data_IF_150105554814
#
_entry.id   IF_150105554814
#
_cell.length_a   1.000
_cell.length_b   1.000
_cell.length_c   1.000
_cell.angle_alpha   90.00
_cell.angle_beta   90.00
_cell.angle_gamma   90.00
#
_symmetry.space_group_name_H-M   'P 1'
#
loop_
_entity.id
_entity.type
_entity.pdbx_description
1 polymer ?
#
# COMPACT_ATOMS: atom_id res chain seq x y z
N UNK A 1 0.71 10.26 -24.11
CA UNK A 1 0.62 9.22 -23.61
C UNK A 1 1.64 8.25 -22.58
N UNK A 2 2.37 8.03 -23.62
CA UNK A 2 3.75 7.42 -23.01
C UNK A 2 4.39 7.31 -21.72
N UNK A 3 4.46 9.32 -21.74
CA UNK A 3 5.01 9.50 -20.33
C UNK A 3 4.32 9.85 -19.14
N UNK A 4 3.07 9.87 -19.14
CA UNK A 4 1.79 9.23 -17.73
C UNK A 4 1.94 7.68 -17.68
N UNK A 5 2.01 6.96 -18.50
CA UNK A 5 2.33 5.72 -18.09
C UNK A 5 3.59 5.38 -17.04
N UNK A 6 4.68 5.78 -17.95
CA UNK A 6 6.33 5.72 -17.24
C UNK A 6 5.88 6.68 -15.50
N UNK A 7 5.40 7.89 -15.61
CA UNK A 7 5.67 8.05 -13.89
C UNK A 7 4.25 7.91 -13.23
N UNK A 8 2.95 7.15 -13.85
CA UNK A 8 2.09 6.35 -12.64
C UNK A 8 3.14 5.09 -12.60
N UNK A 9 3.56 4.53 -13.30
CA UNK A 9 4.04 3.21 -12.78
C UNK A 9 5.08 3.45 -11.62
N UNK A 10 6.30 4.37 -12.47
CA UNK A 10 7.53 4.71 -11.49
C UNK A 10 6.93 5.32 -10.11
N UNK A 11 5.93 6.07 -9.94
CA UNK A 11 5.39 6.04 -8.79
C UNK A 11 4.55 5.22 -7.88
N UNK A 12 3.65 4.21 -8.68
CA UNK A 12 3.03 3.32 -7.50
C UNK A 12 4.30 1.99 -7.44
N UNK A 13 5.57 2.10 -8.27
CA UNK A 13 6.23 0.94 -7.93
C UNK A 13 7.44 1.72 -6.69
N UNK A 14 7.71 2.95 -6.79
CA UNK A 14 7.97 3.55 -5.59
C UNK A 14 7.29 3.58 -4.21
N UNK A 15 6.06 3.47 -4.72
CA UNK A 15 4.89 3.46 -3.21
C UNK A 15 5.38 1.79 -2.74
N UNK A 16 5.22 0.83 -4.03
CA UNK A 16 5.83 -0.63 -3.24
C UNK A 16 6.41 -1.00 -2.40
N UNK A 17 7.93 -0.01 -3.03
CA UNK A 17 9.01 -0.04 -1.96
C UNK A 17 9.17 0.60 -0.46
N UNK A 18 8.53 1.71 -0.54
CA UNK A 18 8.03 2.85 0.32
C UNK A 18 7.24 1.50 1.57
N UNK A 19 6.34 1.01 1.12
CA UNK A 19 5.89 -0.48 1.46
C UNK A 19 6.00 -1.27 2.42
N UNK A 20 7.17 -1.90 1.93
CA UNK A 20 8.05 -2.70 2.14
C UNK A 20 9.21 -2.63 3.16
N UNK A 21 9.85 -0.92 3.15
CA UNK A 21 10.66 -0.05 3.72
C UNK A 21 9.56 -0.15 5.22
N UNK A 22 8.50 0.86 4.98
CA UNK A 22 7.80 1.11 6.08
C UNK A 22 7.37 -0.15 6.96
N UNK A 23 6.80 -1.42 6.27
CA UNK A 23 6.46 -2.90 7.01
C UNK A 23 7.71 -2.94 8.08
N UNK A 24 8.50 -3.29 7.28
CA UNK A 24 9.59 -3.45 7.80
C UNK A 24 10.29 -2.78 8.80
N UNK A 25 10.06 -1.10 8.49
CA UNK A 25 10.63 -0.50 9.90
C UNK A 25 9.93 -0.30 11.07
N UNK A 26 8.59 -0.51 10.85
CA UNK A 26 7.07 -0.28 11.53
C UNK A 26 7.28 -1.46 12.73
N UNK A 27 7.60 -3.08 11.96
CA UNK A 27 7.92 -4.12 12.65
C UNK A 27 8.94 -3.84 13.73
N UNK A 28 10.28 -3.75 13.41
CA UNK A 28 11.13 -3.28 13.94
C UNK A 28 11.25 -2.40 15.48
N UNK A 29 10.42 -1.30 14.87
CA UNK A 29 9.85 -0.23 16.00
C UNK A 29 9.27 -1.02 17.10
N UNK A 30 7.73 -1.34 16.52
CA UNK A 30 7.25 -2.02 17.65
C UNK A 30 7.75 -3.13 18.14
N UNK A 31 8.86 -3.76 17.45
CA UNK A 31 9.71 -4.88 18.66
C UNK A 31 10.67 -4.36 19.81
N UNK A 32 10.95 -3.40 19.10
CA UNK A 32 11.85 -2.84 20.12
C UNK A 32 11.11 -2.11 21.45
N UNK A 33 9.78 -1.42 20.80
CA UNK A 33 9.44 -0.72 22.15
C UNK A 33 8.38 -1.24 22.69
N UNK A 34 7.72 -2.46 22.53
CA UNK A 34 6.62 -3.24 23.12
C UNK A 34 6.88 -5.17 22.79
N UNK A 35 7.89 -5.64 22.26
CA UNK A 35 8.69 -6.13 22.52
C UNK A 35 8.15 -7.70 20.94
N UNK A 36 7.87 -8.94 20.85
CA UNK A 36 7.12 -9.64 19.64
C UNK A 36 5.68 -9.39 20.06
N UNK A 37 5.80 -9.47 18.52
CA UNK A 37 4.18 -9.52 17.94
C UNK A 37 4.32 -11.26 18.51
N UNK A 38 2.57 -11.42 18.78
CA UNK A 38 2.62 -12.93 19.48
C UNK A 38 2.21 -13.95 17.94
N UNK A 39 2.09 -13.45 17.30
CA UNK A 39 2.66 -14.12 15.68
C UNK A 39 3.69 -14.37 15.31
N UNK A 40 4.50 -14.87 15.46
CA UNK A 40 6.29 -14.62 14.98
C UNK A 40 5.94 -16.03 14.09
N UNK A 41 6.89 -16.06 13.11
CA UNK A 41 6.98 -17.03 12.19
C UNK A 41 6.43 -17.28 10.88
N UNK A 42 6.04 -18.13 10.12
CA UNK A 42 4.85 -18.28 8.77
C UNK A 42 3.82 -17.56 8.75
N UNK A 43 3.39 -17.63 9.64
CA UNK A 43 1.50 -16.97 9.61
C UNK A 43 1.90 -15.49 9.69
N UNK A 44 2.69 -14.72 10.07
CA UNK A 44 3.20 -13.52 10.21
C UNK A 44 3.52 -12.71 8.38
N UNK A 45 4.56 -13.80 8.02
CA UNK A 45 5.23 -13.72 6.98
C UNK A 45 4.17 -13.85 5.66
N UNK A 46 3.53 -14.90 5.82
CA UNK A 46 2.08 -15.40 5.30
C UNK A 46 1.10 -13.94 4.95
N UNK A 47 0.78 -13.96 6.17
CA UNK A 47 -0.22 -12.26 6.21
C UNK A 47 0.24 -11.06 5.21
N UNK A 48 1.76 -10.88 5.81
CA UNK A 48 2.56 -9.71 5.03
C UNK A 48 2.85 -10.22 3.38
N UNK A 49 2.77 -11.13 2.71
CA UNK A 49 3.08 -11.43 1.59
C UNK A 49 1.48 -11.10 0.83
N UNK A 50 0.27 -11.69 1.47
CA UNK A 50 -0.79 -11.83 0.95
C UNK A 50 -1.32 -9.62 0.86
N UNK A 51 -0.87 -9.51 1.65
CA UNK A 51 -1.16 -7.85 1.69
C UNK A 51 -0.41 -6.81 0.42
N UNK A 52 0.99 -7.39 1.04
CA UNK A 52 2.06 -7.03 -0.23
C UNK A 52 1.50 -7.32 -1.81
N UNK A 53 0.81 -8.62 -1.66
CA UNK A 53 0.66 -8.69 -3.38
C UNK A 53 -0.48 -8.05 -3.86
N UNK A 54 -1.77 -7.71 -2.89
CA UNK A 54 -3.08 -6.94 -3.01
C UNK A 54 -2.70 -5.63 -3.27
N UNK A 55 -1.79 -5.32 -2.50
CA UNK A 55 -1.34 -3.69 -2.20
C UNK A 55 -0.52 -3.46 -3.73
N UNK A 56 0.09 -4.70 -4.29
CA UNK A 56 1.16 -4.20 -5.61
C UNK A 56 -0.03 -4.65 -6.60
N UNK A 57 -0.74 -5.10 -6.67
CA UNK A 57 -1.55 -5.49 -7.83
C UNK A 57 -2.83 -4.26 -7.93
N UNK A 58 -3.31 -3.79 -6.68
CA UNK A 58 -4.10 -2.36 -7.11
C UNK A 58 -3.27 -1.54 -7.39
N UNK A 59 -2.32 -1.55 -6.94
CA UNK A 59 -1.72 0.03 -7.44
C UNK A 59 -1.01 -0.46 -9.18
N UNK A 60 -0.60 -1.54 -9.39
CA UNK A 60 -0.37 -1.80 -10.64
C UNK A 60 -1.84 -1.47 -11.75
N UNK A 61 -3.44 -1.79 -11.06
CA UNK A 61 -4.09 -1.51 -11.35
C UNK A 61 -4.52 0.04 -11.08
N UNK A 62 -4.29 0.83 -9.92
CA UNK A 62 -4.17 2.15 -10.04
C UNK A 62 -3.25 3.13 -11.01
N UNK A 63 -1.94 2.72 -11.37
CA UNK A 63 -1.12 3.19 -12.05
C UNK A 63 -1.89 2.88 -13.99
N UNK A 64 -2.20 1.91 -13.77
CA UNK A 64 -2.79 1.89 -15.25
C UNK A 64 -4.55 2.50 -15.73
N UNK A 65 -4.88 3.21 -15.30
CA UNK A 65 -5.96 3.77 -14.76
C UNK A 65 -6.26 4.93 -15.11
N UNK A 66 -7.03 5.66 -16.09
CA UNK A 66 -6.83 6.41 -16.35
C UNK A 66 -7.16 7.38 -15.56
N UNK A 67 -6.47 8.99 -15.10
CA UNK A 67 -7.02 10.10 -14.46
C UNK A 67 -8.31 10.10 -14.16
N UNK A 68 -9.30 9.99 -12.80
CA UNK A 68 -10.65 10.07 -12.82
C UNK A 68 -11.27 9.83 -11.23
N UNK A 69 -12.57 9.61 -11.28
CA UNK A 69 -12.92 9.23 -9.97
C UNK A 69 -13.20 8.47 -9.19
N UNK A 70 -12.24 7.11 -10.04
CA UNK A 70 -12.12 5.40 -9.82
C UNK A 70 -10.87 5.45 -8.49
N UNK A 71 -9.89 5.91 -8.81
CA UNK A 71 -8.66 5.82 -7.73
C UNK A 71 -9.17 6.08 -6.52
N UNK A 72 -9.74 6.86 -6.11
CA UNK A 72 -10.21 7.31 -4.66
C UNK A 72 -10.77 5.92 -3.92
N UNK A 73 -11.94 5.56 -4.29
CA UNK A 73 -12.52 4.41 -3.79
C UNK A 73 -11.98 3.09 -3.59
N UNK A 74 -10.95 2.92 -4.87
CA UNK A 74 -10.41 1.77 -4.92
C UNK A 74 -9.33 1.67 -3.66
N UNK A 75 -8.60 2.35 -3.46
CA UNK A 75 -7.64 3.10 -1.88
C UNK A 75 -8.09 2.44 -0.57
N UNK A 76 -9.47 2.99 -0.90
CA UNK A 76 -10.03 3.26 0.38
C UNK A 76 -10.67 1.44 0.38
N UNK A 77 -11.11 0.80 -0.51
CA UNK A 77 -11.71 -0.56 -0.38
C UNK A 77 -10.60 -1.77 -0.28
N UNK A 78 -9.55 -1.18 -0.64
CA UNK A 78 -8.24 -1.96 -0.41
C UNK A 78 -7.90 -2.02 0.99
N UNK A 79 -8.00 -0.96 1.79
CA UNK A 79 -7.93 -0.58 3.51
C UNK A 79 -8.77 -1.04 3.43
N UNK A 80 -9.82 -1.61 3.72
CA UNK A 80 -10.54 -1.86 4.02
C UNK A 80 -10.60 -3.19 3.86
N UNK A 81 -10.87 -4.23 3.00
CA UNK A 81 -10.63 -5.58 2.60
C UNK A 81 -9.22 -5.95 3.51
N UNK A 82 -7.97 -5.07 3.50
CA UNK A 82 -7.05 -5.44 4.53
C UNK A 82 -7.44 -5.45 5.63
N UNK A 83 -8.14 -4.71 6.38
CA UNK A 83 -8.65 -4.31 7.53
C UNK A 83 -9.39 -5.49 8.16
N UNK A 84 -10.55 -5.91 7.75
CA UNK A 84 -11.65 -7.08 7.66
C UNK A 84 -11.15 -8.38 7.62
N UNK A 85 -10.10 -8.52 6.20
CA UNK A 85 -9.05 -9.61 6.32
C UNK A 85 -8.40 -10.34 7.58
N UNK A 86 -7.62 -8.91 8.23
CA UNK A 86 -6.98 -9.43 9.04
C UNK A 86 -7.26 -9.17 10.45
N UNK A 87 -8.44 -8.50 10.68
CA UNK A 87 -8.91 -7.85 11.89
C UNK A 87 -9.69 -9.04 12.95
N UNK A 88 -9.61 -10.31 12.34
CA UNK A 88 -10.23 -11.56 13.50
C UNK A 88 -9.28 -12.21 13.77
N UNK A 89 -8.41 -11.96 12.95
CA UNK A 89 -6.93 -12.86 13.60
C UNK A 89 -5.82 -12.10 14.37
N UNK A 90 -5.20 -10.79 13.64
CA UNK A 90 -3.93 -10.07 13.84
C UNK A 90 -4.69 -8.60 13.61
N UNK A 91 -5.23 -8.05 14.84
CA UNK A 91 -5.99 -6.99 15.15
C UNK A 91 -5.05 -5.55 14.66
N UNK A 92 -3.54 -5.53 15.34
CA UNK A 92 -2.65 -4.73 15.47
C UNK A 92 -2.13 -4.79 13.98
N UNK A 93 -2.35 -5.71 13.51
CA UNK A 93 -1.68 -5.94 11.63
C UNK A 93 -3.01 -5.45 10.73
N UNK A 94 -4.08 -5.58 11.47
CA UNK A 94 -5.05 -5.68 10.37
C UNK A 94 -4.74 -3.48 10.32
N UNK A 95 -5.36 -2.85 11.72
CA UNK A 95 -5.10 -1.44 11.46
C UNK A 95 -3.56 -0.67 10.85
N UNK A 96 -2.69 -1.37 11.28
CA UNK A 96 -0.92 -0.71 10.59
C UNK A 96 -1.52 -1.17 9.07
N UNK A 97 -1.62 -2.32 8.96
CA UNK A 97 -1.55 -2.37 6.93
C UNK A 97 -2.79 -1.81 6.00
N UNK A 98 -4.00 -1.79 7.11
CA UNK A 98 -5.04 -1.03 6.31
C UNK A 98 -4.69 0.30 5.77
N UNK A 99 -4.02 0.67 7.07
CA UNK A 99 -3.50 2.51 6.87
C UNK A 99 -2.44 1.98 6.07
N UNK A 100 -1.67 1.65 6.16
CA UNK A 100 -0.25 1.39 5.33
C UNK A 100 -0.74 1.45 3.59
N UNK A 101 -1.86 0.44 3.33
CA UNK A 101 -1.87 0.05 2.24
C UNK A 101 -2.71 0.83 1.15
N UNK A 102 -3.78 1.49 2.21
CA UNK A 102 -4.78 2.85 1.26
C UNK A 102 -4.32 3.59 1.76
N UNK A 103 -3.20 3.92 2.50
CA UNK A 103 -2.67 5.26 2.43
C UNK A 103 -1.31 6.00 1.56
N UNK A 104 -1.06 4.94 1.24
CA UNK A 104 0.18 4.67 0.33
C UNK A 104 -0.13 4.74 -1.11
N UNK A 105 -1.49 3.54 -1.44
CA UNK A 105 -2.12 3.94 -2.52
C UNK A 105 -2.50 5.15 -3.00
N UNK A 106 -3.03 5.62 -1.65
CA UNK A 106 -4.12 6.95 -2.25
C UNK A 106 -2.30 8.20 -2.48
N UNK A 107 -1.59 8.55 -1.62
CA UNK A 107 -0.67 9.14 -2.05
C UNK A 107 0.51 8.95 -3.09
N UNK A 108 -0.06 7.63 -4.26
CA UNK A 108 0.71 7.63 -4.88
C UNK A 108 -0.18 8.21 -5.96
N UNK A 109 -1.30 7.68 -6.09
CA UNK A 109 -2.73 8.51 -6.90
C UNK A 109 -2.34 9.88 -7.02
N UNK A 110 -2.07 10.57 -5.29
CA UNK A 110 -1.98 12.27 -5.55
C UNK A 110 -0.53 12.78 -6.20
N UNK A 111 0.44 11.88 -6.04
CA UNK A 111 1.67 11.89 -6.34
C UNK A 111 1.98 11.68 -7.71
N UNK A 112 1.16 10.99 -8.51
CA UNK A 112 1.34 10.60 -10.02
C UNK A 112 0.37 11.48 -10.77
N UNK A 113 -0.67 11.94 -10.01
CA UNK A 113 -1.38 13.08 -11.07
C UNK A 113 -0.38 14.50 -10.71
N UNK A 114 -0.03 14.77 -9.85
CA UNK A 114 0.54 16.30 -9.70
C UNK A 114 1.94 16.15 -10.45
N UNK A 115 2.71 15.21 -10.21
CA UNK A 115 3.67 14.71 -11.25
C UNK A 115 3.60 15.02 -12.91
N UNK A 116 2.40 13.99 -13.26
CA UNK A 116 1.74 14.03 -14.59
C UNK A 116 1.12 15.68 -15.34
N UNK A 117 0.67 16.33 -14.52
CA UNK A 117 0.07 17.72 -14.71
C UNK A 117 1.66 18.41 -14.96
N UNK A 118 2.76 18.35 -14.24
CA UNK A 118 4.37 19.22 -14.06
C UNK A 118 4.73 19.05 -15.37
N UNK A 119 4.66 17.55 -15.63
CA UNK A 119 5.53 17.08 -17.14
C UNK A 119 4.94 17.33 -18.48
N UNK A 120 3.51 17.76 -18.13
CA UNK A 120 2.40 18.01 -19.45
C UNK A 120 2.10 19.50 -19.52
N UNK A 121 2.80 20.33 -18.20
CA UNK A 121 3.07 21.94 -18.22
C UNK A 121 3.97 22.29 -19.08
#
# INVERSE_FOLDING_TARGET
MKIRWITGLAVHALGCLLFVFLSWLGFYLYTQLFGGLGSVGIAGAKAWLLVFYAYAGTNLVLALLPPGRIPPPLCAALGVVVLFYLLPQHPLRAMYFSLLAGGLSWLAVLASRKLALRLQA
#
